data_IF_184122615983
#
_entry.id   IF_184122615983
#
_cell.length_a   1.000
_cell.length_b   1.000
_cell.length_c   1.000
_cell.angle_alpha   90.00
_cell.angle_beta   90.00
_cell.angle_gamma   90.00
#
_symmetry.space_group_name_H-M   'P 1'
#
loop_
_entity.id
_entity.type
_entity.pdbx_description
1 polymer ?
#
# COMPACT_ATOMS: atom_id res chain seq x y z
N UNK A 1 23.79 -16.75 -5.87
CA UNK A 1 23.92 -15.75 -5.01
C UNK A 1 24.59 -16.46 -3.87
N UNK A 2 25.09 -15.86 -2.82
CA UNK A 2 25.79 -15.90 -1.89
C UNK A 2 25.19 -16.36 -0.62
N UNK A 3 25.69 -17.22 0.34
CA UNK A 3 24.98 -17.63 1.52
C UNK A 3 24.69 -16.90 2.22
N UNK A 4 25.19 -15.37 2.34
CA UNK A 4 24.66 -14.29 3.13
C UNK A 4 23.70 -13.13 2.45
N UNK A 5 23.62 -13.01 1.65
CA UNK A 5 22.58 -11.91 0.73
C UNK A 5 21.42 -12.73 1.08
N UNK A 6 20.93 -12.08 2.26
CA UNK A 6 19.76 -12.02 2.82
C UNK A 6 18.57 -11.10 2.11
N UNK A 7 17.74 -10.72 1.39
CA UNK A 7 16.79 -9.64 0.59
C UNK A 7 16.08 -8.86 1.80
N UNK A 8 16.43 -7.43 1.67
CA UNK A 8 15.85 -6.19 2.67
C UNK A 8 14.40 -6.51 2.92
N UNK A 9 13.32 -6.87 1.86
CA UNK A 9 12.24 -7.04 2.24
C UNK A 9 11.84 -8.37 1.83
N UNK A 10 10.73 -8.87 2.14
CA UNK A 10 9.86 -10.40 1.45
C UNK A 10 9.91 -9.76 -0.05
N UNK A 11 9.82 -10.66 -0.58
CA UNK A 11 10.10 -11.16 -2.33
C UNK A 11 8.63 -11.09 -2.89
N UNK A 12 8.03 -11.28 -1.86
CA UNK A 12 6.33 -11.04 -1.70
C UNK A 12 5.62 -10.30 -1.57
N UNK A 13 5.85 -8.74 -1.06
CA UNK A 13 5.90 -7.64 -0.50
C UNK A 13 5.75 -6.60 -1.56
N UNK A 14 6.46 -7.12 -3.23
CA UNK A 14 6.39 -6.35 -4.21
C UNK A 14 6.50 -7.65 -5.34
N UNK A 15 5.10 -8.21 -5.85
CA UNK A 15 5.58 -9.05 -6.67
C UNK A 15 5.44 -8.91 -7.83
N UNK A 16 5.80 -7.84 -8.54
CA UNK A 16 6.58 -7.42 -9.49
C UNK A 16 7.99 -7.82 -9.79
N UNK A 17 9.09 -7.93 -8.77
CA UNK A 17 10.00 -8.01 -8.64
C UNK A 17 10.34 -9.38 -9.02
N UNK A 18 9.58 -10.41 -8.98
CA UNK A 18 9.25 -11.77 -9.78
C UNK A 18 10.03 -12.01 -11.05
N UNK A 19 9.26 -11.11 -11.92
CA UNK A 19 9.39 -11.26 -12.98
C UNK A 19 10.56 -10.15 -14.03
N UNK A 20 10.61 -9.36 -13.01
CA UNK A 20 11.52 -8.26 -13.70
C UNK A 20 12.40 -7.61 -12.51
N UNK A 21 13.38 -7.18 -13.26
CA UNK A 21 14.37 -6.25 -12.42
C UNK A 21 13.98 -4.92 -12.57
N UNK A 22 13.37 -4.02 -11.05
CA UNK A 22 12.59 -2.80 -11.48
C UNK A 22 13.08 -1.94 -10.70
N UNK A 23 13.68 -0.86 -12.05
CA UNK A 23 14.94 0.07 -11.60
C UNK A 23 14.37 1.50 -11.78
N UNK A 24 13.03 1.68 -11.82
CA UNK A 24 12.19 3.31 -12.70
C UNK A 24 10.96 3.13 -10.79
N UNK A 25 11.61 3.06 -9.77
CA UNK A 25 11.12 3.32 -7.98
C UNK A 25 11.32 4.69 -7.75
N UNK A 26 11.60 5.69 -8.51
CA UNK A 26 11.38 6.99 -8.55
C UNK A 26 10.52 7.75 -9.18
N UNK A 27 10.12 6.99 -10.58
CA UNK A 27 9.11 7.63 -11.08
C UNK A 27 8.03 7.16 -10.77
N UNK A 28 7.76 5.91 -10.45
CA UNK A 28 6.31 4.87 -9.86
C UNK A 28 6.69 3.78 -9.19
N UNK A 29 6.64 3.69 -7.85
CA UNK A 29 6.99 2.89 -7.12
C UNK A 29 5.95 2.01 -7.41
N UNK A 30 6.56 0.65 -6.88
CA UNK A 30 5.95 -0.43 -7.02
C UNK A 30 4.67 -0.75 -6.24
N UNK A 31 3.72 -1.26 -6.15
CA UNK A 31 2.67 -1.30 -5.52
C UNK A 31 3.07 -2.68 -4.46
N UNK A 32 3.23 -1.91 -3.36
CA UNK A 32 2.90 -3.03 -1.85
C UNK A 32 2.05 -4.04 -1.66
N UNK A 33 2.18 -5.78 -1.75
CA UNK A 33 1.11 -6.54 -1.51
C UNK A 33 -0.07 -5.90 -0.78
N UNK A 34 0.38 -5.04 0.69
CA UNK A 34 -0.76 -4.94 1.84
C UNK A 34 -1.44 -3.72 1.46
N UNK A 35 -1.09 -3.01 0.55
CA UNK A 35 -1.47 -1.50 -0.38
C UNK A 35 -2.31 -2.17 -1.44
N UNK A 36 -1.85 -2.94 -2.43
CA UNK A 36 -2.89 -3.46 -2.94
C UNK A 36 -4.18 -4.57 -2.76
N UNK A 37 -4.16 -4.97 -1.38
CA UNK A 37 -5.04 -5.72 -0.59
C UNK A 37 -5.87 -4.33 0.25
N UNK A 38 -5.67 -3.71 0.57
CA UNK A 38 -6.32 -2.68 1.17
C UNK A 38 -7.51 -1.65 -0.09
N UNK A 39 -6.67 -1.28 -0.92
CA UNK A 39 -7.38 -0.31 -2.01
C UNK A 39 -8.14 -1.74 -2.43
N UNK A 40 -8.13 -2.60 -3.02
CA UNK A 40 -8.64 -3.85 -3.50
C UNK A 40 -10.44 -3.86 -2.43
N UNK A 41 -10.07 -4.09 -1.20
CA UNK A 41 -10.73 -4.23 -0.27
C UNK A 41 -11.97 -3.35 -0.24
N UNK A 42 -10.96 -1.77 -0.20
CA UNK A 42 -12.12 -0.38 -0.28
C UNK A 42 -12.63 -0.72 -1.87
N UNK A 43 -12.67 -0.66 -2.50
CA UNK A 43 -12.98 -0.40 -4.35
C UNK A 43 -14.27 -1.24 -3.97
N UNK A 44 -14.07 -2.58 -3.64
CA UNK A 44 -15.27 -3.56 -3.73
C UNK A 44 -16.50 -2.91 -2.23
N UNK A 45 -16.08 -2.26 -1.19
CA UNK A 45 -16.88 -2.00 -0.02
C UNK A 45 -17.78 -0.65 -0.73
N UNK A 46 -17.15 -0.11 -1.57
CA UNK A 46 -17.49 1.48 -2.29
C UNK A 46 -18.04 0.58 -3.27
N UNK A 47 -17.99 -0.35 -3.96
CA UNK A 47 -19.35 -1.00 -4.99
C UNK A 47 -20.23 -1.25 -4.69
N UNK A 48 -19.89 -2.51 -3.66
CA UNK A 48 -20.98 -2.57 -3.09
C UNK A 48 -22.20 -2.54 -2.02
N UNK A 49 -21.68 -1.47 -0.80
CA UNK A 49 -22.05 -0.67 -0.01
C UNK A 49 -22.62 0.66 -0.40
N UNK A 50 -21.70 1.34 -1.48
CA UNK A 50 -21.94 3.06 -1.84
C UNK A 50 -21.33 3.45 -0.93
N UNK A 51 -21.81 5.22 -0.46
CA UNK A 51 -21.83 5.55 0.76
C UNK A 51 -21.79 5.13 2.48
N UNK A 52 -23.13 4.11 2.20
CA UNK A 52 -23.47 3.80 3.61
C UNK A 52 -22.26 3.11 4.66
N UNK A 53 -21.01 2.66 4.02
CA UNK A 53 -19.98 2.29 4.97
C UNK A 53 -18.89 3.70 4.95
N UNK A 54 -19.19 4.18 3.74
CA UNK A 54 -18.09 5.76 3.45
C UNK A 54 -19.36 6.76 3.58
N UNK A 55 -19.85 7.43 4.73
CA UNK A 55 -20.36 7.98 4.83
C UNK A 55 -19.52 9.28 5.27
N UNK A 56 -20.01 10.45 6.48
CA UNK A 56 -19.24 11.89 6.17
C UNK A 56 -18.47 11.27 7.23
N UNK A 57 -19.16 10.54 8.57
CA UNK A 57 -17.90 10.72 9.79
C UNK A 57 -16.37 9.92 8.92
N UNK A 58 -16.81 8.58 8.22
CA UNK A 58 -15.64 7.68 7.56
C UNK A 58 -14.78 8.75 6.80
N UNK A 59 -15.36 9.62 6.11
CA UNK A 59 -14.84 10.57 5.01
C UNK A 59 -14.04 11.42 6.00
N UNK A 60 -14.15 12.51 7.10
CA UNK A 60 -14.06 12.96 8.10
C UNK A 60 -12.72 12.62 7.92
N UNK A 61 -12.45 11.12 8.67
CA UNK A 61 -11.63 10.56 9.75
C UNK A 61 -10.29 9.46 8.64
N UNK A 62 -10.59 8.93 7.52
CA UNK A 62 -10.11 8.64 6.14
C UNK A 62 -8.63 8.45 6.45
N UNK A 63 -8.44 9.85 6.48
CA UNK A 63 -6.49 10.13 6.54
C UNK A 63 -6.04 10.92 7.85
N UNK A 64 -6.65 10.47 8.43
CA UNK A 64 -6.16 10.46 10.46
C UNK A 64 -5.03 9.87 10.01
N UNK A 65 -5.09 8.47 10.42
CA UNK A 65 -3.71 7.71 10.04
C UNK A 65 -2.61 7.89 9.22
N UNK A 66 -3.33 8.49 8.00
CA UNK A 66 -1.75 9.01 6.94
C UNK A 66 -1.52 9.90 7.65
N UNK A 67 -2.15 11.09 8.14
CA UNK A 67 -1.09 12.08 8.50
C UNK A 67 -0.84 11.86 10.07
N UNK A 68 -0.83 10.95 10.66
CA UNK A 68 -0.06 10.63 11.64
C UNK A 68 0.95 9.77 11.31
N UNK A 69 1.13 8.82 10.75
CA UNK A 69 2.38 8.36 9.37
C UNK A 69 2.99 9.61 9.07
N UNK A 70 2.65 10.30 8.31
CA UNK A 70 3.37 11.21 7.95
C UNK A 70 4.12 11.88 8.62
N UNK A 71 3.24 12.49 10.05
CA UNK A 71 4.30 13.10 11.19
C UNK A 71 5.28 12.54 11.45
N UNK A 72 5.05 11.18 11.83
CA UNK A 72 6.03 10.06 12.18
C UNK A 72 7.39 10.07 11.44
N UNK A 73 7.18 10.37 9.76
CA UNK A 73 7.87 9.91 9.23
C UNK A 73 8.70 11.30 8.84
N UNK A 74 8.10 12.79 8.93
CA UNK A 74 9.13 13.58 8.69
C UNK A 74 9.37 14.02 10.26
N UNK A 75 8.85 14.10 11.57
CA UNK A 75 9.42 14.69 12.35
C UNK A 75 10.16 13.68 13.52
#
# INVERSE_FOLDING_TARGET
MSKDDKPLVDLDDFPATRTCTYINAANVALMCRETERVITAWYKDVAENGSNNFNEAAEDAVFDDLHQAAARLFH
#
